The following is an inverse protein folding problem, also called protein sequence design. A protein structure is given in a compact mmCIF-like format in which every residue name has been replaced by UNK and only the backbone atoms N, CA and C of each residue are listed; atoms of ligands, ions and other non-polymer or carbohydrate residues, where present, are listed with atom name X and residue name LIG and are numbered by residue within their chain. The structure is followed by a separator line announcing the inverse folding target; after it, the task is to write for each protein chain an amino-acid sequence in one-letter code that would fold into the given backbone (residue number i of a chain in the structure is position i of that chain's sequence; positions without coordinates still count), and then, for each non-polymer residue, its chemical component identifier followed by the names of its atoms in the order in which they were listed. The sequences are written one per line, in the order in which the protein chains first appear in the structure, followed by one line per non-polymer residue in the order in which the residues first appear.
data_IF_093363303029
#
_entry.id   IF_093363303029
#
_cell.length_a   1.000
_cell.length_b   1.000
_cell.length_c   1.000
_cell.angle_alpha   90.00
_cell.angle_beta   90.00
_cell.angle_gamma   90.00
#
_symmetry.space_group_name_H-M   'P 1'
#
loop_
_entity.id
_entity.type
_entity.pdbx_description
1 polymer ?
#
# COMPACT_ATOMS: atom_id res chain seq x y z
N UNK A 1 -3.66 10.83 4.32
CA UNK A 1 -2.84 11.92 4.90
C UNK A 1 -1.49 12.19 4.91
N UNK A 2 -0.90 10.85 4.93
CA UNK A 2 0.80 10.70 5.31
C UNK A 2 1.52 11.26 3.73
N UNK A 3 0.98 10.66 2.95
CA UNK A 3 1.32 11.23 1.05
C UNK A 3 1.10 12.38 1.00
N UNK A 4 -0.13 13.45 1.54
CA UNK A 4 -0.02 14.55 1.37
C UNK A 4 1.05 15.80 2.05
N UNK A 5 1.12 14.90 3.25
CA UNK A 5 2.19 15.68 4.21
C UNK A 5 3.52 15.42 3.48
N UNK A 6 3.94 14.30 3.38
CA UNK A 6 5.53 14.02 2.48
C UNK A 6 5.42 14.71 1.03
N UNK A 7 4.67 15.07 0.25
CA UNK A 7 4.31 16.00 -0.44
C UNK A 7 4.65 17.41 -0.20
N UNK A 8 3.86 17.79 0.74
CA UNK A 8 4.06 19.10 1.03
C UNK A 8 5.36 19.46 2.03
N UNK A 9 6.32 18.31 2.45
CA UNK A 9 7.28 18.28 2.92
C UNK A 9 8.31 18.81 1.76
N UNK A 10 8.38 17.88 0.59
CA UNK A 10 9.38 17.61 -0.38
C UNK A 10 9.35 18.93 -1.28
N UNK A 11 7.92 19.66 -1.48
CA UNK A 11 7.17 20.78 -2.24
C UNK A 11 8.14 22.46 -0.86
N UNK A 12 8.02 22.03 0.31
CA UNK A 12 8.87 23.02 1.30
C UNK A 12 10.08 23.03 0.93
N UNK A 13 10.90 22.35 1.03
CA UNK A 13 12.05 21.66 0.38
C UNK A 13 12.43 22.14 -0.56
N UNK A 14 11.29 22.19 -1.77
CA UNK A 14 11.84 22.87 -3.15
C UNK A 14 11.93 23.98 -3.35
N UNK A 15 10.99 24.54 -2.60
CA UNK A 15 10.60 26.30 -2.36
C UNK A 15 12.07 26.91 -1.64
N UNK A 16 12.58 26.32 -0.60
CA UNK A 16 13.66 26.63 0.39
C UNK A 16 14.74 26.77 -0.70
N UNK A 17 14.68 25.61 -1.37
CA UNK A 17 16.15 25.72 -2.32
C UNK A 17 15.72 27.02 -3.56
N UNK A 18 14.62 27.09 -3.73
CA UNK A 18 14.03 28.60 -5.07
C UNK A 18 14.26 29.75 -3.96
N UNK A 19 14.62 29.44 -3.28
CA UNK A 19 14.46 30.98 -2.60
C UNK A 19 16.33 31.34 -1.83
N UNK A 20 16.78 30.43 -1.50
CA UNK A 20 17.83 30.29 -1.27
C UNK A 20 19.05 31.61 -1.46
N UNK A 21 19.82 32.49 -1.10
CA UNK A 21 20.54 33.40 -1.24
C UNK A 21 21.31 32.82 -2.88
N UNK A 22 22.13 32.12 -2.59
CA UNK A 22 22.75 31.09 -3.32
C UNK A 22 22.13 31.01 -4.90
N UNK A 23 21.15 31.14 -4.97
CA UNK A 23 20.17 31.07 -6.35
C UNK A 23 20.08 32.06 -7.10
N UNK A 24 20.33 33.27 -6.67
CA UNK A 24 19.46 34.78 -7.19
C UNK A 24 18.26 35.29 -7.01
N UNK A 25 17.73 36.07 -7.98
CA UNK A 25 16.87 35.98 -8.12
C UNK A 25 15.86 35.16 -8.48
N UNK A 26 14.92 34.55 -7.82
CA UNK A 26 13.80 33.91 -8.33
C UNK A 26 13.05 34.15 -9.88
N UNK A 27 13.84 33.81 -10.86
CA UNK A 27 13.01 34.25 -12.25
C UNK A 27 11.16 33.25 -12.44
N UNK A 28 11.01 34.17 -12.96
CA UNK A 28 9.13 33.85 -13.65
C UNK A 28 9.45 32.93 -14.21
N UNK A 29 10.16 31.92 -14.95
CA UNK A 29 10.44 30.45 -15.10
C UNK A 29 10.80 29.51 -14.07
N UNK A 30 11.41 29.98 -12.94
CA UNK A 30 10.94 28.47 -12.10
C UNK A 30 10.02 28.35 -11.40
N UNK A 31 9.24 29.24 -11.54
CA UNK A 31 7.96 29.79 -10.79
C UNK A 31 6.72 28.86 -11.66
N UNK A 32 7.10 29.03 -12.71
CA UNK A 32 6.21 28.57 -13.59
C UNK A 32 6.53 26.89 -13.82
N UNK A 33 7.48 26.78 -13.78
CA UNK A 33 8.12 24.62 -13.98
C UNK A 33 7.87 24.53 -12.27
N UNK A 34 7.83 25.13 -11.18
CA UNK A 34 7.54 24.61 -9.63
C UNK A 34 5.78 24.70 -9.62
N UNK A 35 5.24 25.26 -10.06
CA UNK A 35 3.63 25.52 -10.58
C UNK A 35 3.25 24.43 -11.04
N UNK A 36 4.19 23.98 -12.70
CA UNK A 36 3.87 22.64 -12.68
C UNK A 36 3.98 21.62 -12.19
N UNK A 37 5.03 20.99 -11.50
CA UNK A 37 5.78 20.13 -10.68
C UNK A 37 4.45 19.74 -10.01
N UNK A 38 3.16 20.69 -8.80
CA UNK A 38 2.79 21.04 -8.19
C UNK A 38 1.66 20.36 -8.71
N UNK A 39 0.77 20.83 -9.90
CA UNK A 39 -0.42 20.68 -10.63
C UNK A 39 -0.11 18.81 -10.73
N UNK A 40 1.08 18.40 -11.30
CA UNK A 40 1.33 16.74 -11.94
C UNK A 40 1.25 16.30 -11.07
N UNK A 41 1.64 16.29 -9.52
CA UNK A 41 1.92 16.12 -8.13
C UNK A 41 0.38 15.59 -7.90
N UNK A 42 -0.28 16.79 -7.84
CA UNK A 42 -1.84 16.73 -7.39
C UNK A 42 -2.39 15.71 -8.27
N UNK A 43 -2.27 15.40 -9.89
CA UNK A 43 -2.83 15.02 -11.01
C UNK A 43 -2.66 13.65 -10.85
N UNK A 44 -1.13 12.99 -10.14
CA UNK A 44 -0.84 11.92 -10.01
C UNK A 44 -1.65 11.20 -8.53
N UNK A 45 -1.77 12.24 -7.16
CA UNK A 45 -2.36 11.97 -6.39
C UNK A 45 -4.16 11.64 -7.24
N UNK A 46 -4.91 11.98 -7.62
CA UNK A 46 -6.01 11.88 -8.02
C UNK A 46 -5.50 10.63 -9.40
N UNK A 47 -4.70 10.20 -9.97
CA UNK A 47 -4.44 9.22 -10.69
C UNK A 47 -4.10 8.04 -10.02
N UNK A 48 -3.77 8.42 -8.86
CA UNK A 48 -3.33 6.92 -7.89
C UNK A 48 -4.47 5.55 -8.27
N UNK A 49 -3.17 4.55 -8.69
CA UNK A 49 -3.69 3.15 -9.35
C UNK A 49 -4.75 3.32 -10.60
N UNK A 50 -4.76 4.18 -11.37
CA UNK A 50 -4.52 4.00 -12.53
C UNK A 50 -3.72 3.73 -13.76
N UNK A 51 -3.90 3.04 -14.44
CA UNK A 51 -2.62 2.28 -15.72
C UNK A 51 -1.70 3.70 -16.49
N UNK A 52 -2.31 4.99 -16.36
CA UNK A 52 -1.73 6.00 -17.30
C UNK A 52 -1.01 7.10 -16.10
N UNK A 53 -1.18 7.00 -15.24
CA UNK A 53 -0.24 8.00 -13.97
C UNK A 53 0.77 8.10 -13.98
N UNK A 54 1.57 7.24 -14.70
CA UNK A 54 3.16 7.29 -14.53
C UNK A 54 3.96 8.53 -16.18
N UNK A 55 2.73 8.50 -17.09
CA UNK A 55 2.47 9.07 -17.78
C UNK A 55 3.21 11.02 -17.44
N UNK A 56 2.19 11.02 -16.16
CA UNK A 56 2.38 12.29 -15.58
C UNK A 56 3.66 12.87 -15.32
N UNK A 57 4.52 12.13 -14.42
CA UNK A 57 5.24 12.73 -13.97
C UNK A 57 6.80 12.88 -15.56
N UNK A 58 6.61 11.91 -16.36
CA UNK A 58 7.31 11.61 -17.06
C UNK A 58 7.03 12.52 -18.30
N UNK A 59 6.18 13.19 -18.67
CA UNK A 59 5.64 14.68 -19.15
C UNK A 59 6.01 15.26 -18.82
N UNK A 60 6.25 15.55 -17.63
CA UNK A 60 7.28 16.69 -17.19
C UNK A 60 8.53 17.17 -17.49
N UNK A 61 9.50 15.81 -16.91
CA UNK A 61 10.48 15.24 -17.23
C UNK A 61 11.37 15.40 -18.44
N UNK A 62 10.16 15.12 -19.63
CA UNK A 62 10.49 15.28 -20.90
C UNK A 62 10.53 16.84 -21.70
N UNK A 63 9.16 17.23 -21.26
CA UNK A 63 8.90 18.13 -21.42
C UNK A 63 9.77 19.80 -20.64
N UNK A 64 10.45 19.50 -19.87
CA UNK A 64 11.45 20.48 -18.78
C UNK A 64 12.90 20.15 -19.22
N UNK A 65 12.93 18.94 -19.94
CA UNK A 65 14.59 18.45 -20.26
C UNK A 65 15.38 19.67 -21.04
N UNK A 66 14.59 20.48 -22.11
CA UNK A 66 15.40 21.85 -22.96
C UNK A 66 15.56 23.21 -21.50
N UNK A 67 14.47 23.31 -20.08
CA UNK A 67 14.76 24.00 -19.42
C UNK A 67 15.80 24.02 -18.42
N UNK A 68 16.22 24.79 -18.05
CA UNK A 68 17.17 24.62 -16.80
C UNK A 68 16.16 24.78 -15.67
N UNK A 69 15.53 25.89 -15.72
CA UNK A 69 14.37 26.11 -14.74
C UNK A 69 13.84 24.90 -13.87
N UNK A 70 13.39 24.17 -15.15
CA UNK A 70 12.53 22.21 -14.59
C UNK A 70 13.38 21.84 -13.46
N UNK A 71 14.71 22.05 -13.06
CA UNK A 71 14.91 21.40 -12.14
C UNK A 71 14.99 21.66 -10.72
N UNK A 72 14.04 22.70 -10.65
CA UNK A 72 13.48 23.15 -9.13
C UNK A 72 12.58 22.29 -8.91
N UNK A 73 11.29 21.57 -9.65
CA UNK A 73 10.71 21.09 -9.38
C UNK A 73 11.03 19.31 -9.67
N UNK A 74 12.00 19.06 -9.96
CA UNK A 74 12.56 17.41 -10.25
C UNK A 74 12.32 16.78 -9.11
N UNK A 75 12.76 16.92 -7.88
CA UNK A 75 12.33 16.30 -6.83
C UNK A 75 11.16 15.83 -6.11
N UNK A 76 9.97 17.05 -6.85
CA UNK A 76 8.61 16.59 -6.62
C UNK A 76 8.54 15.22 -7.56
N UNK A 77 8.59 15.57 -8.69
CA UNK A 77 8.44 14.73 -9.19
C UNK A 77 9.15 13.15 -9.62
N UNK A 78 10.42 13.20 -9.15
CA UNK A 78 11.07 11.99 -8.12
C UNK A 78 10.22 11.47 -7.47
N UNK A 79 9.91 12.02 -6.47
CA UNK A 79 9.04 11.34 -5.20
C UNK A 79 7.69 10.57 -6.32
N UNK A 80 7.02 11.50 -7.02
CA UNK A 80 5.96 10.83 -7.44
C UNK A 80 6.03 9.34 -8.77
N UNK A 81 7.63 9.51 -9.60
CA UNK A 81 8.28 8.52 -10.33
C UNK A 81 8.15 7.22 -9.41
N UNK A 82 9.26 7.24 -8.25
CA UNK A 82 9.91 6.47 -7.36
C UNK A 82 8.56 5.76 -6.89
N UNK A 83 7.43 6.36 -6.35
CA UNK A 83 5.93 5.61 -5.53
C UNK A 83 5.69 5.20 -6.64
N UNK A 84 4.78 5.45 -7.70
CA UNK A 84 4.77 4.62 -8.96
C UNK A 84 5.19 3.37 -9.45
N UNK A 85 6.75 3.94 -9.39
CA UNK A 85 7.44 2.64 -9.44
C UNK A 85 7.38 1.11 -8.47
N UNK A 86 7.56 1.62 -7.18
CA UNK A 86 7.29 0.90 -6.04
C UNK A 86 5.78 0.21 -5.96
N UNK A 87 4.87 0.50 -6.54
CA UNK A 87 3.06 0.77 -6.46
C UNK A 87 2.97 -0.17 -7.56
N UNK A 88 3.74 0.26 -8.82
CA UNK A 88 2.88 -0.06 -9.91
C UNK A 88 2.98 -1.16 -10.71
N UNK A 89 2.34 -1.47 -11.53
CA UNK A 89 2.47 -2.29 -12.55
C UNK A 89 3.67 -2.89 -13.20
N UNK A 90 3.98 -3.63 -13.70
CA UNK A 90 5.44 -4.50 -13.96
C UNK A 90 5.27 -3.20 -15.61
N UNK A 91 4.42 -2.85 -16.59
CA UNK A 91 4.63 -1.70 -17.29
C UNK A 91 5.42 -0.25 -16.78
N UNK A 92 4.51 -0.08 -15.54
CA UNK A 92 4.86 1.08 -14.93
C UNK A 92 6.43 1.19 -14.07
N UNK A 93 6.71 0.28 -13.71
CA UNK A 93 8.11 0.11 -13.37
C UNK A 93 9.16 -0.07 -14.74
N UNK A 94 8.92 -0.65 -16.17
CA UNK A 94 9.65 -0.19 -16.58
C UNK A 94 9.94 1.01 -17.38
N UNK A 95 8.27 1.61 -17.40
CA UNK A 95 8.74 3.37 -17.90
C UNK A 95 9.18 4.44 -16.85
N UNK A 96 9.29 3.66 -15.88
CA UNK A 96 9.78 4.28 -14.30
C UNK A 96 11.41 4.58 -14.25
N UNK A 97 11.87 2.89 -15.08
CA UNK A 97 13.34 2.71 -15.23
C UNK A 97 13.69 3.76 -16.51
N UNK A 98 13.15 3.88 -17.64
CA UNK A 98 13.60 4.27 -18.63
C UNK A 98 13.32 6.18 -18.47
N UNK A 99 12.81 6.40 -17.72
CA UNK A 99 12.69 7.90 -17.17
C UNK A 99 13.46 8.55 -16.01
N UNK A 100 14.07 7.35 -15.45
CA UNK A 100 15.64 7.51 -14.21
C UNK A 100 16.37 8.34 -14.11
N UNK A 101 16.73 8.26 -16.07
CA UNK A 101 17.86 9.46 -16.24
C UNK A 101 17.46 10.86 -16.35
N UNK A 102 16.54 10.97 -16.68
CA UNK A 102 16.02 12.35 -16.90
C UNK A 102 16.15 13.42 -15.21
N UNK A 103 15.83 13.25 -14.50
CA UNK A 103 16.12 13.74 -13.06
C UNK A 103 17.68 13.97 -13.42
N UNK A 104 18.24 13.29 -13.46
CA UNK A 104 19.82 13.31 -13.39
C UNK A 104 20.27 14.31 -14.32
N UNK A 105 20.15 14.19 -15.81
CA UNK A 105 20.18 14.96 -16.71
C UNK A 105 20.15 16.61 -16.73
N UNK A 106 18.40 16.77 -15.77
CA UNK A 106 17.94 18.05 -15.85
C UNK A 106 18.91 18.85 -14.45
N UNK A 107 19.74 17.63 -13.28
CA UNK A 107 20.39 18.39 -12.88
C UNK A 107 21.63 19.09 -13.10
N UNK A 108 22.69 18.27 -13.93
CA UNK A 108 23.43 18.15 -14.72
C UNK A 108 23.23 19.16 -15.39
N UNK A 109 22.22 19.68 -16.16
CA UNK A 109 21.91 20.85 -17.28
C UNK A 109 22.12 21.99 -15.65
N UNK A 110 21.17 22.29 -15.00
CA UNK A 110 20.94 23.58 -13.95
C UNK A 110 22.15 23.88 -13.27
N UNK A 111 23.20 22.56 -13.20
CA UNK A 111 24.89 23.27 -12.94
C UNK A 111 25.42 24.09 -13.86
N UNK A 112 25.20 24.06 -14.95
CA UNK A 112 26.18 25.27 -15.65
C UNK A 112 25.50 26.64 -15.57
N UNK A 113 23.73 26.71 -15.27
CA UNK A 113 23.11 27.81 -14.70
C UNK A 113 23.15 28.47 -13.78
N UNK A 114 23.17 27.58 -12.74
CA UNK A 114 22.89 27.82 -11.27
C UNK A 114 24.10 27.79 -10.05
N UNK A 115 25.28 27.05 -10.65
CA UNK A 115 26.37 26.88 -9.81
C UNK A 115 26.37 25.25 -9.55
N UNK A 116 27.36 25.08 -8.70
CA UNK A 116 27.79 23.54 -8.50
C UNK A 116 26.90 23.33 -6.58
N UNK A 117 26.76 24.26 -6.03
CA UNK A 117 26.29 24.36 -4.83
C UNK A 117 24.78 24.07 -4.98
N UNK A 118 23.64 24.68 -5.76
CA UNK A 118 22.66 24.19 -6.02
C UNK A 118 22.03 23.31 -6.69
N UNK A 119 22.95 22.47 -7.50
CA UNK A 119 22.44 21.22 -8.36
C UNK A 119 23.41 20.46 -7.11
N UNK A 120 24.16 20.32 -6.27
CA UNK A 120 24.65 19.14 -5.09
C UNK A 120 22.83 19.44 -4.23
N UNK A 121 22.65 20.55 -4.13
CA UNK A 121 21.22 20.39 -2.65
C UNK A 121 20.21 19.58 -3.24
N UNK A 122 19.69 20.26 -4.60
CA UNK A 122 18.87 19.64 -5.68
C UNK A 122 18.38 17.99 -5.62
N UNK A 123 20.47 17.63 -5.77
CA UNK A 123 20.32 15.96 -5.75
C UNK A 123 20.04 15.48 -4.38
N UNK A 124 20.72 15.96 -3.24
CA UNK A 124 20.10 15.64 -1.80
C UNK A 124 18.58 15.71 -1.86
N UNK A 125 18.13 16.85 -1.95
CA UNK A 125 16.41 16.24 -2.06
C UNK A 125 15.77 15.76 -2.41
N UNK A 126 15.97 15.19 -4.10
CA UNK A 126 15.78 14.32 -5.10
C UNK A 126 16.00 12.95 -4.21
N UNK A 127 17.24 12.45 -3.61
CA UNK A 127 17.21 11.46 -3.15
C UNK A 127 17.04 11.50 -1.78
N UNK A 128 16.38 12.23 -1.29
CA UNK A 128 15.62 12.48 0.17
C UNK A 128 14.38 12.28 -0.17
N UNK A 129 13.41 12.66 -1.14
CA UNK A 129 12.54 12.44 -1.65
C UNK A 129 11.86 11.10 -2.29
N UNK A 130 12.93 10.46 -2.71
CA UNK A 130 12.63 9.28 -3.35
C UNK A 130 12.81 8.11 -1.86
N UNK A 131 13.59 8.50 -1.19
CA UNK A 131 13.90 7.51 0.16
C UNK A 131 12.34 7.99 0.79
N UNK A 132 12.05 8.80 1.09
CA UNK A 132 10.77 9.04 1.42
C UNK A 132 9.37 8.11 0.88
N UNK A 133 9.38 8.18 -1.11
CA UNK A 133 8.52 7.74 -1.23
C UNK A 133 8.63 5.91 -1.65
N UNK A 134 9.77 5.71 -1.36
CA UNK A 134 9.99 4.36 -1.17
C UNK A 134 9.51 3.86 0.52
N UNK A 135 9.86 4.55 1.80
CA UNK A 135 9.52 4.22 3.44
C UNK A 135 8.13 3.94 2.99
N UNK A 136 7.07 5.43 1.86
CA UNK A 136 5.55 5.11 2.57
C UNK A 136 5.13 4.09 1.52
N UNK A 137 5.87 3.83 0.25
CA UNK A 137 5.26 2.88 -0.74
C UNK A 137 5.31 1.23 0.37
N UNK A 138 5.89 0.89 0.81
CA UNK A 138 6.35 -0.07 2.11
C UNK A 138 5.65 0.53 3.06
N UNK A 139 4.97 0.88 3.74
CA UNK A 139 4.10 1.09 4.56
C UNK A 139 2.76 1.10 4.16
N UNK A 140 2.91 1.38 2.97
CA UNK A 140 1.33 0.84 1.91
C UNK A 140 1.20 -0.27 1.91
N UNK A 141 2.11 -0.97 1.52
CA UNK A 141 2.06 -2.05 1.44
C UNK A 141 2.06 -3.42 2.62
N UNK A 142 2.49 -2.81 3.66
CA UNK A 142 2.86 -3.46 4.62
C UNK A 142 1.56 -3.73 5.43
N UNK A 143 0.92 -2.06 5.07
CA UNK A 143 -0.48 -1.85 6.25
C UNK A 143 -1.54 -3.43 4.88
N UNK A 144 -1.54 -3.06 3.45
CA UNK A 144 -2.27 -4.09 2.91
C UNK A 144 -2.12 -5.32 3.77
N UNK A 145 -0.97 -5.99 3.79
CA UNK A 145 -0.87 -7.11 4.00
C UNK A 145 -1.35 -7.58 5.59
N UNK A 146 -1.02 -6.38 5.80
CA UNK A 146 -1.50 -7.26 7.29
C UNK A 146 -3.17 -6.60 7.34
N UNK A 147 -4.00 -5.53 6.61
CA UNK A 147 -5.67 -6.33 6.62
C UNK A 147 -6.08 -7.51 5.92
N UNK A 148 -5.27 -8.07 4.88
CA UNK A 148 -5.47 -9.36 4.53
C UNK A 148 -5.07 -10.49 5.29
N UNK A 149 -4.21 -10.73 5.99
CA UNK A 149 -3.89 -11.71 7.15
C UNK A 149 -4.88 -11.28 7.83
N UNK A 150 -5.45 -10.22 8.57
CA UNK A 150 -6.46 -9.73 9.39
C UNK A 150 -7.80 -10.59 9.05
N UNK A 151 -8.09 -10.57 7.65
CA UNK A 151 -9.36 -10.93 7.19
C UNK A 151 -9.24 -12.54 7.24
N UNK A 152 -8.17 -13.01 6.18
CA UNK A 152 -8.28 -14.53 6.14
C UNK A 152 -8.14 -15.25 7.91
N UNK A 153 -7.73 -14.53 8.67
CA UNK A 153 -7.96 -14.94 10.32
C UNK A 153 -8.97 -14.80 10.85
N UNK A 154 -9.79 -13.92 10.17
CA UNK A 154 -11.53 -13.93 10.87
C UNK A 154 -12.16 -14.77 9.98
N UNK A 155 -12.07 -14.92 8.89
CA UNK A 155 -12.58 -15.91 8.35
C UNK A 155 -11.99 -17.95 8.65
N UNK A 156 -11.02 -17.36 9.13
CA UNK A 156 -10.60 -19.16 10.14
C UNK A 156 -11.48 -19.39 11.75
N UNK A 157 -11.34 -17.96 11.56
CA UNK A 157 -12.17 -18.10 12.65
C UNK A 157 -13.82 -18.53 13.07
N UNK A 158 -14.59 -17.45 12.35
CA UNK A 158 -15.81 -17.93 11.79
C UNK A 158 -15.83 -19.50 11.42
N UNK A 159 -15.13 -19.87 10.54
CA UNK A 159 -15.26 -21.29 10.01
C UNK A 159 -14.98 -22.27 11.29
N UNK A 160 -13.75 -21.79 12.29
CA UNK A 160 -13.99 -22.98 13.19
C UNK A 160 -14.60 -23.03 14.28
N UNK A 161 -15.59 -22.08 14.70
CA UNK A 161 -16.84 -21.55 15.59
C UNK A 161 -17.76 -22.31 14.91
N UNK A 162 -18.05 -22.43 13.68
CA UNK A 162 -19.00 -23.29 13.15
C UNK A 162 -18.68 -24.51 13.06
N UNK A 163 -17.68 -24.79 12.81
CA UNK A 163 -16.86 -26.13 12.82
C UNK A 163 -17.15 -27.01 14.94
N UNK A 164 -17.13 -26.35 15.86
CA UNK A 164 -17.17 -26.59 17.12
C UNK A 164 -18.57 -26.41 16.80
N UNK A 165 -19.65 -25.91 16.97
CA UNK A 165 -21.29 -26.08 16.99
C UNK A 165 -21.69 -27.25 15.82
N UNK A 166 -21.36 -27.49 15.03
CA UNK A 166 -21.50 -28.96 14.49
C UNK A 166 -21.06 -30.30 15.16
N UNK A 167 -19.91 -29.49 15.74
CA UNK A 167 -19.14 -31.47 16.72
C UNK A 167 -20.13 -31.03 18.35
N UNK A 168 -20.57 -30.18 18.69
CA UNK A 168 -21.28 -29.82 19.67
C UNK A 168 -22.60 -31.07 19.67
N UNK A 169 -23.54 -29.98 18.75
CA UNK A 169 -24.93 -30.59 17.83
C UNK A 169 -24.60 -32.22 17.78
N UNK A 170 -23.89 -32.48 17.10
CA UNK A 170 -23.26 -34.18 17.00
C UNK A 170 -23.15 -34.96 17.54
N UNK A 171 -22.40 -34.54 19.00
CA UNK A 171 -22.27 -35.11 20.22
C UNK A 171 -23.70 -34.93 21.33
N UNK A 172 -24.24 -33.67 21.43
CA UNK A 172 -25.58 -34.01 21.84
C UNK A 172 -26.78 -35.06 21.03
N UNK A 173 -26.45 -35.24 20.48
CA UNK A 173 -27.00 -36.26 19.02
C UNK A 173 -26.91 -37.74 19.91
N UNK A 174 -25.60 -37.54 19.63
CA UNK A 174 -24.83 -39.32 20.32
C UNK A 174 -25.07 -39.74 21.82
N UNK A 175 -25.02 -38.52 22.76
CA UNK A 175 -25.61 -38.44 23.90
C UNK A 175 -27.17 -38.71 23.95
N UNK A 176 -27.95 -38.34 23.02
CA UNK A 176 -29.55 -38.80 23.24
C UNK A 176 -29.62 -39.97 22.74
N UNK A 177 -28.77 -40.28 21.83
CA UNK A 177 -29.31 -41.94 20.93
C UNK A 177 -28.39 -42.98 21.91
N UNK A 178 -27.31 -42.27 22.93
CA UNK A 178 -26.75 -43.26 23.89
C UNK A 178 -28.09 -43.67 24.65
N UNK A 179 -28.82 -42.80 25.55
CA UNK A 179 -30.13 -42.66 26.26
C UNK A 179 -30.85 -43.32 26.11
N UNK A 180 -31.52 -43.26 24.94
CA UNK A 180 -32.61 -44.15 24.37
C UNK A 180 -31.95 -45.76 24.07
N UNK A 181 -30.97 -46.04 23.91
CA UNK A 181 -30.79 -47.37 23.73
C UNK A 181 -30.31 -47.81 24.87
N UNK A 182 -30.12 -47.52 26.19
CA UNK A 182 -29.29 -47.69 27.55
C UNK A 182 -30.97 -47.93 27.92
N UNK A 183 -32.21 -46.90 27.99
CA UNK A 183 -33.36 -47.17 28.17
C UNK A 183 -34.31 -48.60 27.60
N UNK A 184 -33.92 -48.68 26.15
CA UNK A 184 -34.47 -50.03 25.36
C UNK A 184 -33.93 -51.53 26.06
N UNK A 185 -32.55 -51.14 26.23
CA UNK A 185 -31.88 -52.42 27.02
C UNK A 185 -32.55 -52.41 28.52
N UNK A 186 -32.71 -51.61 29.71
CA UNK A 186 -33.24 -51.59 30.32
C UNK A 186 -34.95 -52.46 30.50
N UNK A 187 -35.55 -51.00 29.73
CA UNK A 187 -36.84 -52.34 29.71
C UNK A 187 -37.23 -53.45 28.77
N UNK A 188 -36.31 -54.11 27.92
CA UNK A 188 -35.86 -55.59 27.60
C UNK A 188 -35.40 -56.44 29.15
N UNK A 189 -34.44 -55.81 29.39
CA UNK A 189 -33.96 -56.84 30.42
C UNK A 189 -35.48 -56.91 31.72
N UNK A 190 -35.70 -55.70 31.66
CA UNK A 190 -36.99 -55.79 33.11
C UNK A 190 -38.27 -57.13 32.53
N UNK A 191 -38.87 -56.34 31.07
CA UNK A 191 -39.55 -57.89 30.49
C UNK A 191 -39.21 -59.09 30.37
N UNK A 192 -37.47 -59.61 30.15
CA UNK A 192 -37.61 -60.60 30.06
C UNK A 192 -37.47 -61.42 31.57
N UNK A 193 -37.05 -60.73 32.44
CA UNK A 193 -36.78 -60.89 33.83
C UNK A 193 -38.16 -61.02 34.28
N UNK A 194 -39.43 -60.15 34.23
CA UNK A 194 -40.72 -60.83 34.40
C UNK A 194 -41.37 -61.47 34.04
N UNK A 195 -40.91 -61.88 32.80
CA UNK A 195 -41.44 -62.88 32.09
C UNK A 195 -40.98 -64.37 32.58
N UNK A 196 -39.51 -64.23 32.98
CA UNK A 196 -39.39 -65.64 32.94
C UNK A 196 -39.77 -66.13 34.56
N UNK A 197 -40.44 -64.51 35.83
CA UNK A 197 -40.69 -65.07 36.76
C UNK A 197 -42.00 -65.37 36.60
N UNK A 198 -42.68 -64.92 35.76
CA UNK A 198 -43.83 -65.29 35.65
C UNK A 198 -44.18 -66.97 35.01
N UNK A 199 -43.47 -67.20 34.49
CA UNK A 199 -43.16 -69.22 33.69
C UNK A 199 -42.79 -69.76 34.76
N UNK A 200 -42.31 -69.53 35.92
CA UNK A 200 -41.84 -69.94 37.13
C UNK A 200 -42.84 -70.33 37.87
N UNK A 201 -43.85 -69.76 38.15
CA UNK A 201 -44.76 -69.75 38.98
C UNK A 201 -46.07 -70.34 38.60
N UNK A 202 -46.69 -70.53 37.42
CA UNK A 202 -47.40 -71.18 36.72
C UNK A 202 -46.70 -72.74 36.68
#
# INVERSE_FOLDING_TARGET
MRVLADRGAVLGACLLMALAPAAGAVGAAEVVWLLLAVVVGGLCAVADGRRGAIALPASYLLAGCPWAASAVGAPLVVYDLVRQWALGSRRARLLAVCCAPLPVVLMVRARGAAGAGSAVAGAVVALLAARLALRTAQEEAARERLHAMRDDLHEKVVALRASRARLEEAREHETRAAALAERTRIARDIHDGVGHLLTRLL
#
